data_IF_904410024674
#
_entry.id   IF_904410024674
#
_cell.length_a   1.000
_cell.length_b   1.000
_cell.length_c   1.000
_cell.angle_alpha   90.00
_cell.angle_beta   90.00
_cell.angle_gamma   90.00
#
_symmetry.space_group_name_H-M   'P 1'
#
loop_
_entity.id
_entity.type
_entity.pdbx_description
1 polymer ?
#
# COMPACT_ATOMS: atom_id res chain seq x y z
N UNK A 1 -24.47 42.04 -21.30
CA UNK A 1 -23.05 41.01 -20.98
C UNK A 1 -23.91 40.91 -19.72
N UNK A 2 -24.31 39.21 -19.47
CA UNK A 2 -23.73 38.56 -18.42
C UNK A 2 -24.52 36.92 -18.53
N UNK A 3 -23.97 36.07 -19.61
CA UNK A 3 -24.15 35.28 -20.10
C UNK A 3 -23.19 33.84 -19.60
N UNK A 4 -21.90 34.57 -19.06
CA UNK A 4 -21.06 33.58 -18.76
C UNK A 4 -21.18 32.81 -17.40
N UNK A 5 -21.67 33.20 -16.35
CA UNK A 5 -20.99 32.85 -14.70
C UNK A 5 -22.05 31.81 -14.80
N UNK A 6 -22.68 31.15 -14.77
CA UNK A 6 -23.79 30.52 -14.95
C UNK A 6 -23.24 28.94 -15.31
N UNK A 7 -22.59 29.34 -16.45
CA UNK A 7 -22.03 27.76 -17.30
C UNK A 7 -20.78 27.28 -16.44
N UNK A 8 -20.01 27.76 -15.95
CA UNK A 8 -19.10 26.91 -14.47
C UNK A 8 -19.60 26.58 -13.70
N UNK A 9 -20.37 26.90 -12.95
CA UNK A 9 -21.15 26.45 -11.80
C UNK A 9 -21.60 25.33 -12.11
N UNK A 10 -21.95 25.14 -12.92
CA UNK A 10 -23.59 24.12 -14.26
C UNK A 10 -22.13 23.25 -14.08
N UNK A 11 -20.93 23.35 -14.23
CA UNK A 11 -20.16 22.16 -15.18
C UNK A 11 -18.95 21.96 -13.67
N UNK A 12 -19.15 22.39 -12.81
CA UNK A 12 -18.50 21.97 -11.50
C UNK A 12 -18.92 20.68 -10.50
N UNK A 13 -20.15 21.59 -10.62
CA UNK A 13 -21.61 20.46 -9.73
C UNK A 13 -22.08 19.31 -10.34
N UNK A 14 -22.01 19.16 -11.98
CA UNK A 14 -22.07 17.99 -12.70
C UNK A 14 -20.62 17.33 -12.34
N UNK A 15 -19.68 17.66 -12.63
CA UNK A 15 -18.37 16.81 -11.71
C UNK A 15 -18.16 16.30 -10.77
N UNK A 16 -19.14 17.28 -9.80
CA UNK A 16 -19.10 16.86 -8.31
C UNK A 16 -20.01 15.67 -8.20
N UNK A 17 -21.01 15.88 -8.52
CA UNK A 17 -22.18 14.85 -8.58
C UNK A 17 -21.86 13.53 -9.46
N UNK A 18 -20.81 13.61 -10.37
CA UNK A 18 -20.14 12.22 -11.32
C UNK A 18 -19.31 11.80 -10.08
N UNK A 19 -18.94 12.21 -8.75
CA UNK A 19 -17.72 11.51 -8.00
C UNK A 19 -18.72 11.03 -6.94
N UNK A 20 -19.97 10.97 -7.02
CA UNK A 20 -20.89 9.67 -5.71
C UNK A 20 -20.69 8.74 -6.79
N UNK A 21 -20.59 8.33 -7.88
CA UNK A 21 -20.53 7.05 -8.67
C UNK A 21 -19.52 6.35 -8.38
N UNK A 22 -19.80 4.89 -7.83
CA UNK A 22 -18.31 4.02 -7.56
C UNK A 22 -17.62 3.64 -8.79
N UNK A 23 -17.87 3.67 -9.91
CA UNK A 23 -17.67 3.29 -11.62
C UNK A 23 -16.97 4.66 -11.73
N UNK A 24 -17.01 5.83 -11.41
CA UNK A 24 -15.91 6.48 -11.80
C UNK A 24 -15.01 6.64 -11.23
N UNK A 25 -14.45 6.14 -10.00
CA UNK A 25 -13.52 6.04 -8.68
C UNK A 25 -12.54 5.42 -9.85
N UNK A 26 -13.58 3.97 -9.95
CA UNK A 26 -13.28 2.75 -10.40
C UNK A 26 -11.76 3.37 -11.67
N UNK A 27 -12.74 3.96 -12.71
CA UNK A 27 -12.22 4.42 -13.95
C UNK A 27 -11.04 5.10 -13.69
N UNK A 28 -11.00 6.23 -12.92
CA UNK A 28 -9.75 7.14 -12.57
C UNK A 28 -8.43 6.30 -12.03
N UNK A 29 -8.82 5.46 -11.39
CA UNK A 29 -7.88 4.61 -10.67
C UNK A 29 -7.17 3.69 -11.96
N UNK A 30 -7.70 3.30 -12.61
CA UNK A 30 -7.58 2.18 -14.08
C UNK A 30 -7.22 3.14 -14.41
N UNK A 31 -7.46 4.51 -15.01
CA UNK A 31 -6.88 5.13 -16.17
C UNK A 31 -5.18 6.20 -15.44
N UNK A 32 -5.41 6.33 -13.93
CA UNK A 32 -4.20 6.41 -13.65
C UNK A 32 -3.26 5.80 -13.75
N UNK A 33 -3.27 4.50 -13.56
CA UNK A 33 -1.96 3.16 -13.59
C UNK A 33 -1.73 3.21 -14.77
N UNK A 34 -2.70 3.56 -16.10
CA UNK A 34 -2.92 2.98 -16.99
C UNK A 34 -1.91 4.38 -18.08
N UNK A 35 -2.22 5.51 -17.40
CA UNK A 35 -1.14 6.72 -18.23
C UNK A 35 0.18 6.60 -17.72
N UNK A 36 0.55 6.43 -16.10
CA UNK A 36 1.34 6.00 -16.02
C UNK A 36 2.60 4.71 -16.33
N UNK A 37 2.10 4.18 -16.84
CA UNK A 37 2.27 2.84 -17.35
C UNK A 37 3.45 3.51 -19.09
N UNK A 38 2.15 3.59 -19.67
CA UNK A 38 2.03 4.18 -21.48
C UNK A 38 3.40 5.38 -21.23
N UNK A 39 3.66 6.54 -19.70
CA UNK A 39 4.55 7.23 -19.57
C UNK A 39 5.64 6.41 -19.58
N UNK A 40 5.89 5.39 -18.30
CA UNK A 40 6.76 4.82 -18.39
C UNK A 40 7.67 4.46 -19.29
N UNK A 41 7.15 3.54 -20.56
CA UNK A 41 7.05 3.03 -21.70
C UNK A 41 8.11 4.30 -22.62
N UNK A 42 7.60 5.46 -22.38
CA UNK A 42 7.52 6.49 -23.23
C UNK A 42 8.50 7.30 -22.97
N UNK A 43 9.09 7.53 -21.69
CA UNK A 43 9.93 8.05 -21.06
C UNK A 43 11.26 7.79 -20.82
N UNK A 44 11.58 6.30 -20.64
CA UNK A 44 12.96 5.81 -20.28
C UNK A 44 12.72 4.46 -20.76
N UNK A 45 13.73 3.57 -21.85
CA UNK A 45 13.40 2.29 -21.71
C UNK A 45 14.63 1.84 -20.99
N UNK A 46 14.90 2.48 -19.83
CA UNK A 46 16.51 1.48 -18.99
C UNK A 46 15.32 1.17 -17.98
N UNK A 47 15.89 0.39 -17.34
CA UNK A 47 15.86 -0.32 -16.08
C UNK A 47 15.99 0.06 -14.86
N UNK A 48 15.15 0.63 -14.08
CA UNK A 48 15.55 0.96 -12.69
C UNK A 48 16.21 -0.01 -11.50
N UNK A 49 16.99 0.35 -10.87
CA UNK A 49 17.72 -0.31 -9.65
C UNK A 49 16.95 -1.57 -9.09
N UNK A 50 16.04 -0.90 -8.39
CA UNK A 50 14.79 -2.40 -8.31
C UNK A 50 14.75 -3.58 -9.51
N UNK A 51 14.23 -2.39 -10.40
CA UNK A 51 13.59 -3.20 -11.75
C UNK A 51 14.75 -4.41 -12.19
N UNK A 52 15.96 -3.89 -11.84
CA UNK A 52 17.01 -4.40 -12.90
C UNK A 52 17.58 -5.71 -11.82
N UNK A 53 17.14 -5.09 -10.20
CA UNK A 53 17.47 -6.67 -9.20
C UNK A 53 16.08 -7.68 -9.52
N UNK A 54 15.25 -7.33 -9.98
CA UNK A 54 13.97 -8.30 -10.43
C UNK A 54 14.48 -8.82 -11.52
N UNK A 55 15.06 -8.35 -12.73
CA UNK A 55 15.38 -9.03 -13.38
C UNK A 55 15.73 -10.19 -13.65
N UNK A 56 17.53 -9.64 -12.49
CA UNK A 56 18.39 -10.80 -12.63
C UNK A 56 18.19 -11.48 -11.48
N UNK A 57 17.19 -11.68 -10.91
CA UNK A 57 16.39 -12.93 -9.76
C UNK A 57 15.60 -13.83 -10.49
N UNK A 58 15.08 -13.10 -11.37
CA UNK A 58 13.49 -13.42 -11.93
C UNK A 58 14.15 -14.83 -13.02
N UNK A 59 15.56 -14.81 -12.89
CA UNK A 59 15.74 -16.02 -14.19
C UNK A 59 15.15 -17.57 -13.72
N UNK A 60 15.63 -18.06 -12.67
CA UNK A 60 15.03 -18.91 -12.05
C UNK A 60 14.32 -19.23 -10.69
N UNK A 61 12.91 -19.75 -10.63
CA UNK A 61 11.81 -20.05 -9.10
C UNK A 61 12.62 -20.58 -8.60
N UNK A 62 13.23 -19.98 -7.34
CA UNK A 62 13.80 -19.78 -6.26
C UNK A 62 12.69 -20.04 -4.82
N UNK A 63 13.15 -20.72 -3.73
CA UNK A 63 11.82 -20.29 -2.61
C UNK A 63 12.69 -18.94 -1.74
N UNK A 64 13.42 -18.26 -2.32
CA UNK A 64 14.31 -17.25 -1.85
C UNK A 64 15.65 -17.12 -2.46
N UNK A 65 15.95 -15.43 -2.58
CA UNK A 65 17.52 -15.04 -3.45
C UNK A 65 18.26 -13.99 -2.62
N UNK A 66 18.00 -12.89 -2.03
CA UNK A 66 18.32 -12.00 -1.46
C UNK A 66 17.64 -12.13 -0.48
N UNK A 67 18.26 -12.48 0.66
CA UNK A 67 17.12 -12.20 2.35
C UNK A 67 17.16 -10.49 2.62
N UNK A 68 17.80 -9.83 2.21
CA UNK A 68 17.10 -8.33 2.49
C UNK A 68 15.55 -7.88 1.64
N UNK A 69 15.22 -8.71 0.99
CA UNK A 69 13.85 -8.64 0.45
C UNK A 69 13.28 -10.02 0.60
N UNK A 70 12.46 -10.04 0.73
CA UNK A 70 11.48 -11.33 0.60
C UNK A 70 11.13 -11.84 -0.84
N UNK A 71 10.24 -12.57 -1.25
CA UNK A 71 10.45 -13.06 -2.24
C UNK A 71 9.44 -13.17 -3.39
N UNK A 72 8.51 -12.77 -2.46
CA UNK A 72 7.20 -12.26 -3.50
C UNK A 72 7.11 -11.59 -4.89
N UNK A 73 8.16 -10.40 -5.00
CA UNK A 73 8.02 -8.90 -6.22
C UNK A 73 9.06 -9.92 -7.76
N UNK A 74 10.09 -10.94 -6.79
CA UNK A 74 10.91 -11.69 -7.93
C UNK A 74 9.72 -13.05 -8.40
N UNK A 75 9.10 -13.48 -7.13
CA UNK A 75 8.07 -15.04 -8.00
C UNK A 75 6.90 -14.35 -8.64
N UNK A 76 6.60 -13.03 -8.67
CA UNK A 76 5.33 -11.90 -9.39
C UNK A 76 6.37 -11.96 -11.03
N UNK A 77 7.82 -11.61 -10.71
CA UNK A 77 8.47 -10.90 -11.82
C UNK A 77 8.43 -12.28 -12.82
N UNK A 78 9.03 -13.55 -12.36
CA UNK A 78 9.36 -14.40 -12.69
C UNK A 78 7.92 -15.32 -13.26
N UNK A 79 6.99 -15.63 -12.81
CA UNK A 79 5.44 -15.90 -13.36
C UNK A 79 5.39 -14.74 -14.44
N UNK A 80 5.33 -13.65 -14.69
CA UNK A 80 4.86 -12.30 -15.48
C UNK A 80 5.86 -13.00 -16.75
N UNK A 81 7.01 -12.86 -16.66
CA UNK A 81 8.34 -12.83 -17.52
C UNK A 81 8.23 -14.19 -18.27
N UNK A 82 7.75 -15.27 -17.46
CA UNK A 82 7.57 -16.66 -18.03
C UNK A 82 6.86 -16.55 -19.40
N UNK A 83 5.35 -15.60 -19.33
CA UNK A 83 3.91 -15.39 -19.80
C UNK A 83 4.44 -14.83 -20.95
N UNK A 84 5.22 -13.67 -20.46
CA UNK A 84 5.49 -12.52 -21.23
C UNK A 84 6.24 -11.73 -22.16
N UNK A 85 7.55 -12.67 -21.79
CA UNK A 85 9.09 -12.17 -21.92
C UNK A 85 9.32 -12.00 -21.10
N UNK A 86 11.04 -11.45 -21.11
CA UNK A 86 11.43 -10.67 -20.56
C UNK A 86 11.71 -9.46 -21.06
N UNK A 87 11.26 -8.28 -20.68
CA UNK A 87 11.03 -7.14 -20.89
C UNK A 87 10.54 -5.56 -20.36
N UNK A 88 10.49 -4.58 -20.49
CA UNK A 88 9.97 -3.62 -19.63
C UNK A 88 8.93 -3.69 -19.80
N UNK A 89 8.37 -3.91 -20.99
CA UNK A 89 6.45 -3.71 -20.58
C UNK A 89 5.95 -4.86 -19.96
N UNK A 90 6.43 -6.15 -20.00
CA UNK A 90 6.11 -6.85 -19.09
C UNK A 90 6.13 -6.30 -17.35
N UNK A 91 7.56 -6.21 -16.72
CA UNK A 91 7.60 -5.76 -15.61
C UNK A 91 6.71 -4.28 -15.33
N UNK A 92 6.95 -3.39 -16.04
CA UNK A 92 5.63 -2.69 -16.31
C UNK A 92 4.55 -2.78 -15.40
N UNK A 93 3.92 -3.61 -16.64
CA UNK A 93 2.50 -3.79 -16.65
C UNK A 93 1.90 -4.54 -15.24
N UNK A 94 3.22 -5.51 -14.26
CA UNK A 94 3.13 -5.86 -13.51
C UNK A 94 2.90 -5.25 -12.05
N UNK A 95 4.03 -4.20 -12.24
CA UNK A 95 4.01 -3.14 -11.29
C UNK A 95 2.48 -2.10 -11.12
N UNK A 96 2.06 -1.79 -12.25
CA UNK A 96 0.98 -0.99 -12.40
C UNK A 96 -0.26 -1.45 -12.08
N UNK A 97 -0.44 -3.23 -12.76
CA UNK A 97 -1.27 -3.75 -11.97
C UNK A 97 -1.17 -4.61 -10.29
N UNK A 98 -0.15 -4.38 -9.92
CA UNK A 98 -0.61 -4.43 -8.45
C UNK A 98 -0.68 -3.08 -7.93
N UNK A 99 -0.39 -1.98 -7.95
CA UNK A 99 -0.94 -0.69 -7.80
C UNK A 99 -2.39 -0.30 -8.03
N UNK A 100 -2.89 -0.72 -9.56
CA UNK A 100 -3.76 -0.84 -9.55
C UNK A 100 -5.28 -1.37 -8.36
N UNK A 101 -5.08 -2.64 -8.05
CA UNK A 101 -5.21 -3.40 -7.08
C UNK A 101 -5.57 -3.19 -5.76
N UNK A 102 -3.76 -2.54 -5.30
CA UNK A 102 -3.63 -1.68 -4.17
C UNK A 102 -4.67 -0.58 -3.96
N UNK A 103 -4.77 0.03 -5.08
CA UNK A 103 -5.81 1.91 -4.86
C UNK A 103 -7.06 1.24 -5.13
N UNK A 104 -7.72 0.19 -5.43
CA UNK A 104 -8.80 0.13 -6.19
C UNK A 104 -9.02 -0.92 -3.89
N UNK A 105 -8.58 -1.98 -3.70
CA UNK A 105 -8.29 -2.15 -1.79
C UNK A 105 -9.06 -0.85 -1.59
N UNK A 106 -7.63 0.16 -1.47
CA UNK A 106 -8.18 1.25 -0.69
C UNK A 106 -9.35 1.86 -0.38
N UNK A 107 -9.63 1.73 -2.30
CA UNK A 107 -11.08 2.52 -2.34
C UNK A 107 -12.43 1.73 -1.51
N UNK A 108 -11.85 0.90 -1.43
CA UNK A 108 -13.08 -0.43 -1.07
C UNK A 108 -13.04 -0.26 1.02
N UNK A 109 -11.56 0.12 1.33
CA UNK A 109 -11.31 0.08 2.26
C UNK A 109 -12.15 1.32 3.03
N UNK A 110 -11.79 2.81 2.16
CA UNK A 110 -12.40 3.87 2.14
C UNK A 110 -14.05 3.55 2.35
N UNK A 111 -14.54 3.15 1.51
CA UNK A 111 -16.00 2.61 1.71
C UNK A 111 -16.47 2.04 2.19
N UNK A 112 -15.96 1.06 3.39
CA UNK A 112 -15.86 0.61 4.40
C UNK A 112 -16.15 1.54 5.86
N UNK A 113 -15.19 2.46 6.11
CA UNK A 113 -14.94 2.98 7.00
C UNK A 113 -15.68 4.19 6.84
N UNK A 114 -15.50 5.08 6.12
CA UNK A 114 -16.64 6.25 5.46
C UNK A 114 -17.36 6.42 5.41
N UNK A 115 -17.89 5.45 4.92
CA UNK A 115 -19.19 5.00 4.18
C UNK A 115 -19.78 6.29 2.93
N UNK A 116 -19.38 6.76 2.55
CA UNK A 116 -19.59 7.52 1.49
C UNK A 116 -17.86 7.66 0.12
N UNK A 117 -18.70 7.24 -1.12
CA UNK A 117 -18.22 6.45 -2.09
C UNK A 117 -17.50 7.99 -2.78
N UNK A 118 -17.72 9.00 -2.79
CA UNK A 118 -17.04 10.51 -2.98
C UNK A 118 -15.52 10.41 -1.88
N UNK A 119 -15.85 10.34 -0.62
CA UNK A 119 -14.88 10.60 0.22
C UNK A 119 -13.75 9.43 0.37
N UNK A 120 -14.35 8.46 -0.23
CA UNK A 120 -13.77 7.13 -0.51
C UNK A 120 -12.82 7.60 -1.52
N UNK A 121 -12.98 7.75 -2.26
CA UNK A 121 -12.45 8.49 -3.71
C UNK A 121 -11.49 8.70 -3.28
N UNK A 122 -11.46 10.18 -2.70
CA UNK A 122 -10.76 11.49 -2.69
C UNK A 122 -9.80 10.68 -1.59
N UNK A 123 -9.92 9.95 -0.56
CA UNK A 123 -9.37 9.63 0.15
C UNK A 123 -7.51 8.77 -0.50
N UNK A 124 -8.08 8.06 -1.69
CA UNK A 124 -7.05 7.41 -2.97
C UNK A 124 -6.53 8.82 -3.61
N UNK A 125 -7.39 10.11 -4.05
CA UNK A 125 -6.92 10.86 -4.67
C UNK A 125 -5.96 11.79 -3.93
N UNK A 126 -5.86 11.95 -2.28
CA UNK A 126 -5.03 12.12 -1.60
C UNK A 126 -3.86 11.50 -1.34
N UNK A 127 -3.80 10.21 -1.47
CA UNK A 127 -2.51 9.68 -2.06
C UNK A 127 -1.88 9.75 -3.26
N UNK A 128 -2.56 10.07 -4.14
CA UNK A 128 -1.55 10.34 -5.86
C UNK A 128 -1.24 11.68 -5.58
N UNK A 129 -1.48 12.58 -4.41
CA UNK A 129 -0.86 13.86 -4.21
C UNK A 129 0.45 13.95 -3.27
N UNK A 130 0.51 13.08 -2.50
CA UNK A 130 1.91 12.66 -1.90
C UNK A 130 2.85 12.45 -2.28
N UNK A 131 4.10 12.98 -2.05
CA UNK A 131 5.51 12.26 -3.28
C UNK A 131 5.79 10.92 -3.02
N UNK A 132 5.38 10.37 -1.89
CA UNK A 132 5.41 8.69 -1.80
C UNK A 132 4.67 8.20 -2.85
N UNK A 133 3.81 8.51 -3.23
CA UNK A 133 3.01 8.23 -4.11
C UNK A 133 2.73 8.62 -5.18
N UNK A 134 2.34 9.44 -5.60
CA UNK A 134 1.94 10.35 -6.45
C UNK A 134 3.30 10.17 -7.46
N UNK A 135 4.47 10.44 -7.31
CA UNK A 135 5.84 10.29 -7.82
C UNK A 135 7.04 9.34 -7.73
N UNK A 136 7.25 8.81 -6.66
CA UNK A 136 8.27 8.48 -6.45
C UNK A 136 8.18 6.75 -6.79
N UNK A 137 6.77 5.98 -6.57
CA UNK A 137 6.61 4.78 -7.11
C UNK A 137 6.81 5.02 -8.71
N UNK A 138 6.73 5.54 -9.18
CA UNK A 138 6.40 5.57 -10.52
C UNK A 138 8.26 5.62 -11.34
N UNK A 139 8.75 6.45 -10.67
CA UNK A 139 10.60 6.51 -10.95
C UNK A 139 10.99 5.24 -10.52
N UNK A 140 10.91 4.51 -9.05
CA UNK A 140 11.50 3.33 -8.83
C UNK A 140 10.31 2.35 -7.77
N UNK A 141 10.63 2.19 -6.38
CA UNK A 141 10.03 1.11 -5.68
C UNK A 141 9.39 -0.05 -5.87
N UNK A 142 9.61 -1.05 -6.76
CA UNK A 142 9.19 -1.99 -6.88
C UNK A 142 8.21 -2.54 -5.77
N UNK A 143 9.45 -3.12 -5.13
CA UNK A 143 8.98 -3.76 -3.48
C UNK A 143 7.79 -2.57 -2.74
N UNK A 144 8.14 -1.43 -3.12
CA UNK A 144 7.10 -0.58 -2.08
C UNK A 144 5.72 -0.64 -2.44
N UNK A 145 5.98 -0.63 -3.62
CA UNK A 145 4.31 -0.69 -4.48
C UNK A 145 3.69 -1.67 -3.86
N UNK A 146 4.49 -2.80 -3.97
CA UNK A 146 3.39 -4.08 -3.40
C UNK A 146 3.34 -3.57 -1.65
N UNK A 147 4.32 -3.41 -1.53
CA UNK A 147 3.66 -3.41 0.30
C UNK A 147 2.23 -2.36 0.19
N UNK A 148 2.79 -0.84 -0.22
CA UNK A 148 1.73 -0.11 -0.03
C UNK A 148 0.03 -0.94 -0.46
N UNK A 149 0.38 -1.49 -1.46
CA UNK A 149 -0.87 -2.33 -2.16
C UNK A 149 -1.47 -3.18 -0.97
N UNK A 150 -0.44 -3.88 -0.56
CA UNK A 150 -1.00 -4.76 0.36
C UNK A 150 -1.30 -4.26 1.45
N UNK A 151 -0.84 -3.21 2.38
CA UNK A 151 -1.54 -2.58 2.88
C UNK A 151 -2.96 -1.95 2.53
N UNK A 152 -3.00 -1.82 1.54
CA UNK A 152 -4.68 -1.27 1.39
C UNK A 152 -5.58 -2.47 1.34
N UNK A 153 -4.80 -3.86 0.59
CA UNK A 153 -5.77 -4.98 0.72
C UNK A 153 -6.07 -5.11 2.01
N UNK A 154 -4.63 -5.48 3.02
CA UNK A 154 -5.05 -5.89 4.38
C UNK A 154 -6.19 -5.04 5.45
N UNK A 155 -5.73 -3.77 5.39
CA UNK A 155 -7.06 -2.99 5.85
C UNK A 155 -8.36 -2.95 4.92
N UNK A 156 -8.61 -3.43 4.11
CA UNK A 156 -10.15 -3.46 3.72
C UNK A 156 -10.25 -5.02 4.09
N UNK A 157 -9.41 -6.23 3.72
CA UNK A 157 -9.84 -7.12 4.42
C UNK A 157 -9.96 -7.56 5.93
N UNK A 158 -9.17 -6.83 6.96
CA UNK A 158 -9.29 -6.69 8.24
C UNK A 158 -10.12 -6.23 8.68
N UNK A 159 -10.68 -5.02 8.13
CA UNK A 159 -12.04 -4.43 8.48
C UNK A 159 -13.13 -4.82 7.96
N UNK A 160 -13.04 -5.85 6.76
CA UNK A 160 -13.91 -6.49 6.33
C UNK A 160 -14.85 -7.62 7.39
N UNK A 161 -13.61 -8.22 8.09
CA UNK A 161 -14.30 -9.27 9.14
C UNK A 161 -14.52 -8.62 10.21
N UNK A 162 -14.28 -7.38 10.60
CA UNK A 162 -14.93 -7.01 12.02
C UNK A 162 -16.10 -5.61 11.72
N UNK A 163 -16.26 -5.22 11.12
CA UNK A 163 -17.31 -4.01 10.26
C UNK A 163 -18.78 -4.94 9.75
N UNK A 164 -17.90 -6.19 9.34
CA UNK A 164 -20.08 -6.89 8.81
C UNK A 164 -19.33 -8.51 8.84
N UNK A 165 -20.54 -9.10 9.37
CA UNK A 165 -20.78 -10.47 9.07
C UNK A 165 -19.74 -11.10 7.95
N UNK A 166 -18.38 -11.86 8.74
CA UNK A 166 -18.06 -12.18 7.27
C UNK A 166 -17.95 -13.95 6.78
N UNK A 167 -18.30 -14.59 5.21
CA UNK A 167 -17.52 -15.75 5.29
C UNK A 167 -16.58 -15.91 5.25
N UNK A 168 -15.93 -17.51 5.94
CA UNK A 168 -14.77 -18.16 5.67
C UNK A 168 -13.87 -17.55 4.60
N UNK A 169 -14.16 -17.09 3.32
CA UNK A 169 -13.39 -17.13 2.18
C UNK A 169 -12.67 -15.69 2.42
N UNK A 170 -13.41 -15.04 3.21
CA UNK A 170 -12.35 -13.71 3.90
C UNK A 170 -11.49 -13.64 4.41
N UNK A 171 -12.03 -14.79 5.68
CA UNK A 171 -10.61 -14.95 7.08
C UNK A 171 -9.63 -15.44 5.95
N UNK A 172 -9.48 -16.72 4.87
CA UNK A 172 -8.60 -17.53 3.91
C UNK A 172 -7.88 -16.43 3.23
N UNK A 173 -8.95 -15.38 2.55
CA UNK A 173 -8.29 -13.79 1.94
C UNK A 173 -7.09 -13.37 2.63
N UNK A 174 -7.64 -12.95 4.10
CA UNK A 174 -6.97 -12.01 5.26
C UNK A 174 -5.51 -12.64 5.15
N UNK A 175 -5.79 -14.16 5.78
CA UNK A 175 -4.46 -14.77 5.87
C UNK A 175 -3.20 -14.70 4.28
N UNK A 176 -3.90 -14.68 2.97
CA UNK A 176 -3.27 -15.05 2.12
C UNK A 176 -2.63 -13.66 2.21
N UNK A 177 -3.78 -12.32 2.11
CA UNK A 177 -3.20 -10.97 2.29
C UNK A 177 -1.91 -10.53 3.20
N UNK A 178 -2.07 -11.25 4.72
CA UNK A 178 -0.94 -11.39 5.26
C UNK A 178 0.31 -11.86 4.71
N UNK A 179 0.31 -13.41 4.31
CA UNK A 179 1.29 -14.06 3.93
C UNK A 179 1.95 -13.36 3.02
N UNK A 180 1.42 -12.61 1.85
CA UNK A 180 2.00 -12.18 0.44
C UNK A 180 2.41 -10.83 0.92
N UNK A 181 2.10 -10.00 2.20
CA UNK A 181 2.48 -8.76 2.45
C UNK A 181 3.74 -8.82 2.89
N UNK A 182 3.64 -9.77 3.96
CA UNK A 182 4.94 -10.21 4.55
C UNK A 182 6.20 -10.76 3.60
N UNK A 183 5.36 -11.71 2.36
CA UNK A 183 6.76 -11.56 1.17
C UNK A 183 6.98 -11.15 0.50
N UNK A 184 6.59 -9.58 0.56
CA UNK A 184 6.79 -8.25 0.14
C UNK A 184 7.64 -7.56 0.44
N UNK A 185 7.60 -7.53 2.22
CA UNK A 185 8.80 -6.66 2.64
C UNK A 185 8.13 -7.19 4.40
N UNK A 186 9.19 -7.07 4.73
CA UNK A 186 8.86 -8.19 6.27
C UNK A 186 8.05 -7.16 6.92
N UNK A 187 8.33 -5.33 7.18
CA UNK A 187 8.12 -4.53 7.66
C UNK A 187 6.08 -4.63 7.56
N UNK A 188 5.89 -4.96 6.60
CA UNK A 188 4.51 -5.26 6.28
C UNK A 188 3.78 -6.27 7.40
N UNK A 189 4.21 -7.05 8.24
CA UNK A 189 4.10 -8.06 9.42
C UNK A 189 3.56 -6.78 10.75
N UNK A 190 4.20 -5.50 11.02
CA UNK A 190 3.78 -4.76 11.58
C UNK A 190 2.19 -4.39 11.75
N UNK A 191 1.63 -4.29 10.46
CA UNK A 191 0.54 -4.12 10.23
C UNK A 191 -0.87 -4.91 11.20
N UNK A 192 -0.84 -6.25 10.66
CA UNK A 192 -1.72 -7.20 10.97
C UNK A 192 -1.44 -7.61 12.42
N UNK A 193 -0.07 -7.45 12.91
CA UNK A 193 -0.06 -7.98 14.41
C UNK A 193 -0.01 -6.24 15.26
N UNK A 194 -0.06 -5.43 14.78
CA UNK A 194 -0.80 -4.04 15.40
C UNK A 194 -2.35 -4.27 15.40
N UNK A 195 -2.91 -4.55 14.32
CA UNK A 195 -4.41 -4.85 14.73
C UNK A 195 -4.99 -6.35 15.37
N UNK A 196 -4.35 -6.96 15.24
CA UNK A 196 -4.46 -8.37 16.43
C UNK A 196 -4.45 -7.52 18.03
N UNK A 197 -3.37 -6.88 18.03
CA UNK A 197 -3.02 -6.57 19.35
C UNK A 197 -4.45 -5.67 20.08
N UNK A 198 -4.34 -4.45 18.91
CA UNK A 198 -5.93 -3.66 18.95
C UNK A 198 -6.91 -4.08 19.47
N UNK A 199 -7.62 -5.64 18.64
CA UNK A 199 -8.68 -6.34 19.13
C UNK A 199 -8.68 -6.94 20.31
N UNK A 200 -7.37 -6.93 20.98
CA UNK A 200 -7.15 -7.05 22.64
C UNK A 200 -8.35 -6.28 23.50
N UNK A 201 -7.62 -5.28 23.18
CA UNK A 201 -8.41 -3.76 24.12
C UNK A 201 -9.80 -3.39 23.51
N UNK A 202 -10.03 -3.86 22.75
CA UNK A 202 -11.67 -3.76 21.87
C UNK A 202 -12.44 -4.83 21.62
N UNK A 203 -13.34 -5.52 22.83
CA UNK A 203 -14.18 -6.60 23.00
C UNK A 203 -15.21 -6.36 21.89
N UNK A 204 -15.57 -5.66 21.95
CA UNK A 204 -16.83 -5.45 20.66
C UNK A 204 -16.52 -5.69 19.55
N UNK A 205 -15.31 -5.27 18.89
CA UNK A 205 -14.72 -5.78 17.73
C UNK A 205 -14.14 -7.56 17.43
N UNK A 206 -13.77 -8.10 18.71
CA UNK A 206 -13.34 -9.16 19.01
C UNK A 206 -14.40 -10.12 18.54
N UNK A 207 -15.79 -9.56 19.23
CA UNK A 207 -16.63 -10.71 19.50
C UNK A 207 -17.71 -11.01 18.31
N UNK A 208 -17.14 -9.97 16.83
CA UNK A 208 -17.38 -10.47 15.70
C UNK A 208 -16.88 -11.27 14.64
N UNK A 209 -16.05 -12.09 15.52
CA UNK A 209 -14.91 -12.56 14.67
C UNK A 209 -15.03 -14.13 15.26
N UNK A 210 -15.12 -15.02 14.23
CA UNK A 210 -15.43 -16.39 14.43
C UNK A 210 -14.31 -16.80 14.88
N UNK A 211 -13.65 -17.88 15.70
CA UNK A 211 -12.95 -18.64 15.82
C UNK A 211 -12.48 -19.19 15.18
N UNK A 212 -13.16 -20.41 14.72
CA UNK A 212 -12.67 -21.06 13.37
C UNK A 212 -12.54 -20.41 12.07
N UNK A 213 -12.82 -19.10 11.80
CA UNK A 213 -12.21 -18.05 10.70
C UNK A 213 -10.87 -17.66 11.07
N UNK A 214 -10.60 -17.39 12.44
CA UNK A 214 -9.15 -16.84 12.54
C UNK A 214 -8.49 -17.78 13.13
N UNK A 215 -8.59 -18.94 13.29
CA UNK A 215 -7.87 -20.16 12.79
C UNK A 215 -7.31 -20.54 11.55
N UNK A 216 -8.74 -20.08 10.54
CA UNK A 216 -8.34 -20.60 8.92
C UNK A 216 -7.28 -19.58 8.47
N UNK A 217 -7.74 -18.24 8.80
CA UNK A 217 -6.73 -17.45 8.68
C UNK A 217 -5.02 -17.49 8.67
N UNK A 218 -4.92 -17.68 10.28
CA UNK A 218 -3.85 -18.23 10.61
C UNK A 218 -3.18 -19.13 10.04
N UNK A 219 -4.12 -20.48 9.55
CA UNK A 219 -3.46 -21.67 8.69
C UNK A 219 -2.72 -21.14 7.98
N UNK A 220 -3.67 -20.39 7.00
CA UNK A 220 -3.49 -20.10 5.34
C UNK A 220 -2.30 -19.24 5.38
N UNK A 221 -1.79 -18.13 6.53
CA UNK A 221 -0.86 -17.58 6.59
C UNK A 221 0.60 -18.30 6.86
N UNK A 222 0.67 -18.87 7.52
CA UNK A 222 1.26 -20.20 8.03
C UNK A 222 1.89 -20.97 6.97
N UNK A 223 0.77 -21.51 6.09
CA UNK A 223 1.40 -22.31 4.69
C UNK A 223 1.49 -21.74 4.20
N UNK A 224 1.56 -20.58 3.98
CA UNK A 224 2.02 -19.53 2.64
C UNK A 224 3.26 -19.18 2.71
N UNK A 225 3.66 -19.00 3.96
CA UNK A 225 5.06 -18.42 4.71
C UNK A 225 6.15 -19.41 4.98
N UNK A 226 5.48 -20.80 5.41
CA UNK A 226 6.45 -21.91 5.68
C UNK A 226 7.96 -22.14 4.86
N UNK A 227 7.66 -22.13 3.43
CA UNK A 227 8.34 -22.61 2.37
C UNK A 227 9.60 -21.56 2.53
N UNK A 228 9.28 -20.50 2.44
CA UNK A 228 9.85 -19.62 2.68
C UNK A 228 11.06 -19.11 4.12
N UNK A 229 10.21 -19.60 5.19
CA UNK A 229 10.43 -19.46 6.57
C UNK A 229 11.32 -20.90 6.56
N UNK A 230 11.26 -21.99 5.81
CA UNK A 230 12.34 -22.75 6.00
C UNK A 230 13.63 -22.81 5.42
N UNK A 231 13.30 -22.17 4.17
CA UNK A 231 14.37 -21.54 3.14
C UNK A 231 15.22 -20.86 3.91
N UNK A 232 14.49 -19.70 4.70
CA UNK A 232 15.71 -18.95 5.68
C UNK A 232 16.13 -19.38 6.41
N UNK A 233 15.75 -20.16 7.70
CA UNK A 233 16.81 -21.56 8.62
C UNK A 233 17.39 -22.16 8.02
N UNK A 234 17.02 -22.54 6.67
CA UNK A 234 17.88 -23.52 6.52
C UNK A 234 19.65 -23.03 5.44
N UNK A 235 19.56 -21.31 5.43
CA UNK A 235 20.47 -20.69 4.96
C UNK A 235 20.79 -19.53 6.37
N UNK A 236 20.49 -20.16 7.70
CA UNK A 236 20.77 -19.33 8.66
C UNK A 236 20.75 -18.16 8.73
N UNK A 237 19.82 -17.15 8.37
CA UNK A 237 19.53 -15.85 7.73
C UNK A 237 18.85 -15.13 9.32
N UNK A 238 19.19 -14.05 9.90
CA UNK A 238 18.73 -13.67 11.18
C UNK A 238 18.26 -11.89 10.32
N UNK A 239 17.14 -12.08 10.82
CA UNK A 239 15.87 -10.67 10.46
C UNK A 239 16.59 -9.64 11.68
N UNK A 240 18.03 -10.41 13.12
CA UNK A 240 18.00 -8.97 13.69
C UNK A 240 19.19 -8.93 13.35
N UNK A 241 20.07 -9.57 13.16
CA UNK A 241 21.02 -9.07 11.95
C UNK A 241 20.89 -8.30 10.83
N UNK A 242 19.12 -8.63 9.82
CA UNK A 242 19.45 -7.74 8.58
C UNK A 242 19.13 -6.56 9.51
N UNK A 243 18.26 -6.03 10.37
CA UNK A 243 17.33 -5.24 11.43
C UNK A 243 18.90 -4.09 11.59
N UNK A 244 19.89 -4.56 12.26
CA UNK A 244 20.85 -3.80 12.61
C UNK A 244 21.76 -3.36 11.66
N UNK A 245 21.94 -4.41 10.42
CA UNK A 245 22.43 -3.42 9.13
C UNK A 245 21.45 -2.58 8.44
N UNK A 246 20.14 -2.43 8.22
CA UNK A 246 19.55 -1.69 8.10
C UNK A 246 19.98 -0.32 9.19
N UNK A 247 19.94 -0.84 10.11
CA UNK A 247 19.71 0.60 11.11
C UNK A 247 21.26 1.73 11.14
N UNK A 248 21.57 0.60 10.77
CA UNK A 248 23.45 1.42 10.64
C UNK A 248 23.93 1.44 12.27
N UNK A 249 23.28 0.48 12.85
CA UNK A 249 23.43 0.61 14.36
C UNK A 249 24.82 0.18 14.90
N UNK A 250 26.07 0.00 13.61
CA UNK A 250 27.11 -0.52 14.15
C UNK A 250 28.06 0.53 14.66
N UNK A 251 27.84 1.70 13.64
CA UNK A 251 28.91 3.16 13.67
C UNK A 251 28.82 3.72 14.97
N UNK A 252 27.94 4.06 15.47
CA UNK A 252 27.16 4.59 16.60
C UNK A 252 27.40 4.46 18.20
N UNK A 253 28.62 4.71 18.60
CA UNK A 253 28.80 4.66 19.76
C UNK A 253 28.03 5.34 21.64
N UNK A 254 27.31 6.18 20.50
CA UNK A 254 26.24 7.08 21.68
C UNK A 254 24.84 6.86 21.69
N UNK A 255 24.39 5.88 22.75
CA UNK A 255 23.03 5.55 22.54
C UNK A 255 21.68 6.52 22.29
N UNK A 256 21.90 7.54 23.56
CA UNK A 256 20.70 8.95 23.20
C UNK A 256 20.60 9.68 22.23
N UNK A 257 21.97 9.85 21.61
CA UNK A 257 22.08 10.59 20.67
C UNK A 257 21.29 10.24 19.27
N UNK A 258 21.61 8.95 18.94
CA UNK A 258 21.12 7.98 18.24
C UNK A 258 19.72 8.35 18.02
N UNK A 259 19.23 8.29 19.15
CA UNK A 259 17.88 8.33 19.47
C UNK A 259 16.92 9.68 18.78
N UNK A 260 17.75 10.58 19.71
CA UNK A 260 17.48 12.07 19.17
C UNK A 260 16.98 12.35 17.35
N UNK A 261 18.45 11.46 16.22
CA UNK A 261 18.62 11.87 15.46
C UNK A 261 17.16 10.88 14.61
N UNK A 262 16.72 10.02 15.10
CA UNK A 262 15.91 8.38 14.58
C UNK A 262 14.53 9.41 14.91
N UNK A 263 14.37 10.22 15.83
CA UNK A 263 13.02 10.84 15.88
C UNK A 263 12.93 11.98 15.15
N UNK A 264 13.99 13.21 14.58
CA UNK A 264 14.31 14.12 13.68
C UNK A 264 13.84 13.13 12.72
N UNK A 265 14.59 12.42 12.19
CA UNK A 265 14.48 11.27 10.48
C UNK A 265 12.81 10.52 10.47
N UNK A 266 11.98 10.63 11.79
CA UNK A 266 10.80 10.04 11.52
C UNK A 266 9.77 10.94 11.63
N UNK A 267 10.25 12.48 12.57
CA UNK A 267 9.56 13.53 11.81
C UNK A 267 9.61 14.36 10.38
N UNK A 268 11.00 14.07 10.02
CA UNK A 268 11.30 14.53 8.37
C UNK A 268 10.57 13.46 7.86
N UNK A 269 10.40 12.10 7.38
CA UNK A 269 10.16 11.45 6.81
C UNK A 269 8.45 11.45 7.04
N UNK A 270 7.50 11.73 8.30
CA UNK A 270 6.40 11.73 8.11
C UNK A 270 6.22 13.10 7.11
N UNK A 271 7.26 14.43 8.00
CA UNK A 271 6.88 15.63 6.73
C UNK A 271 6.87 15.36 5.61
N UNK A 272 7.98 14.53 4.98
CA UNK A 272 7.88 14.58 3.54
C UNK A 272 6.90 13.31 2.94
N UNK A 273 6.26 12.60 3.78
CA UNK A 273 5.52 11.66 3.36
C UNK A 273 4.07 12.74 3.00
N UNK A 274 3.77 13.55 3.97
CA UNK A 274 2.81 14.46 3.47
C UNK A 274 2.72 15.42 2.53
N UNK A 275 3.80 15.99 2.05
CA UNK A 275 4.00 16.76 0.61
C UNK A 275 4.60 15.97 -0.55
N UNK A 276 3.34 16.74 -1.49
CA UNK A 276 3.07 17.90 -1.32
C UNK A 276 1.64 18.15 -1.03
N UNK A 277 1.17 17.22 -0.47
CA UNK A 277 -0.60 16.89 -0.28
C UNK A 277 -1.00 17.56 0.50
N UNK A 278 -0.49 18.71 1.58
CA UNK A 278 -0.86 19.14 3.01
C UNK A 278 -0.93 20.83 1.95
N UNK A 279 0.15 20.79 1.04
CA UNK A 279 -0.01 22.59 0.10
C UNK A 279 -1.04 22.78 -0.71
N UNK A 280 -1.31 21.39 -1.35
CA UNK A 280 -1.90 21.02 -2.16
C UNK A 280 -3.67 21.55 -1.54
N UNK A 281 -3.82 20.32 -0.39
CA UNK A 281 -5.50 20.72 0.33
C UNK A 281 -5.23 21.87 0.60
N UNK A 282 -4.46 22.86 0.93
CA UNK A 282 -4.81 23.70 1.83
C UNK A 282 -5.10 25.23 1.06
N UNK A 283 -4.53 24.49 -0.22
CA UNK A 283 -4.52 25.38 -1.42
C UNK A 283 -6.41 25.22 -2.41
N UNK A 284 -7.08 24.57 -2.18
CA UNK A 284 -8.05 23.76 -2.89
C UNK A 284 -9.17 23.87 -1.51
N UNK A 285 -8.56 23.96 -0.17
CA UNK A 285 -9.95 24.27 0.68
C UNK A 285 -9.55 25.23 1.70
N UNK A 286 -9.13 26.81 1.55
CA UNK A 286 -9.42 27.57 2.68
C UNK A 286 -10.06 27.83 3.66
N UNK A 287 -10.59 26.98 3.80
CA UNK A 287 -11.98 27.11 4.78
C UNK A 287 -11.43 26.29 6.15
N UNK A 288 -10.80 25.07 5.23
CA UNK A 288 -10.26 24.35 6.26
C UNK A 288 -9.03 24.74 7.20
N UNK A 289 -8.71 25.96 6.95
CA UNK A 289 -7.65 26.39 7.77
C UNK A 289 -8.46 27.55 8.53
N UNK A 290 -9.98 27.51 9.02
CA UNK A 290 -10.54 28.55 9.74
C UNK A 290 -10.16 27.53 11.27
N UNK A 291 -10.04 28.83 12.00
CA UNK A 291 -10.38 27.76 13.19
C UNK A 291 -11.73 26.95 13.38
N UNK A 292 -11.54 25.64 14.41
CA UNK A 292 -13.01 25.13 14.59
C UNK A 292 -14.00 25.97 15.42
N UNK A 293 -14.95 26.50 15.11
CA UNK A 293 -15.97 27.05 15.68
C UNK A 293 -15.74 26.09 16.94
N UNK A 294 -15.43 27.23 18.19
CA UNK A 294 -15.52 26.63 19.34
C UNK A 294 -16.87 26.54 19.90
N UNK A 295 -17.89 25.17 20.22
CA UNK A 295 -18.96 24.86 19.96
C UNK A 295 -20.08 25.62 21.13
N UNK A 296 -20.75 26.73 20.49
CA UNK A 296 -21.52 27.17 21.00
C UNK A 296 -22.69 26.21 21.27
N UNK A 297 -23.24 26.16 22.42
CA UNK A 297 -24.66 25.20 23.55
C UNK A 297 -25.72 25.32 22.52
#
# INVERSE_FOLDING_TARGET
MTAGGDRRGRWAGRLWAALDRPRVWIWLILGYCAAHFVLRLCLSPIYTLDEAEQVLFAQELSLGYRFRHPPLITWATYLTQSVFGVSLPSLAALKYLIMAGGFLALFQAGRLFLDDVRLSGLAVAAFWMTFTVGYYPHVDLMHTVALTSLLGAALWALGRLVCRPAPLWIYALAGAIIAAGTLSKYVFAIFPLAAGLALLFVPELRARLRPSGIALMVAVALALLAPYAIWTAVHEYSLLTLARDVAGSEERPFFLLAWGQGLVGLALALAMFVLPFLAIFASLFPRARAPLPLGGE
#
